data_IF_411293317471
#
_entry.id   IF_411293317471
#
_cell.length_a   1.000
_cell.length_b   1.000
_cell.length_c   1.000
_cell.angle_alpha   90.00
_cell.angle_beta   90.00
_cell.angle_gamma   90.00
#
_symmetry.space_group_name_H-M   'P 1'
#
loop_
_entity.id
_entity.type
_entity.pdbx_description
1 polymer ?
#
# COMPACT_ATOMS: atom_id res chain seq x y z
N UNK A 1 33.79 -9.31 -11.50
CA UNK A 1 33.47 -8.03 -11.08
C UNK A 1 31.80 -8.13 -10.04
N UNK A 2 31.72 -8.01 -8.84
CA UNK A 2 30.46 -8.39 -8.08
C UNK A 2 29.68 -7.39 -7.79
N UNK A 3 28.97 -7.08 -8.48
CA UNK A 3 28.20 -5.51 -8.42
C UNK A 3 26.91 -6.33 -8.05
N UNK A 4 26.12 -6.26 -6.86
CA UNK A 4 25.01 -6.63 -5.97
C UNK A 4 24.79 -5.61 -5.19
N UNK A 5 24.52 -4.50 -5.59
CA UNK A 5 24.25 -3.11 -4.79
C UNK A 5 22.31 -2.90 -5.25
N UNK A 6 21.95 -3.30 -4.18
CA UNK A 6 20.38 -3.23 -4.78
C UNK A 6 19.95 -1.35 -4.45
N UNK A 7 19.58 -1.10 -5.56
CA UNK A 7 19.14 0.40 -5.70
C UNK A 7 17.30 0.20 -6.26
N UNK A 8 16.57 1.41 -6.16
CA UNK A 8 15.22 1.36 -6.47
C UNK A 8 14.70 2.33 -5.86
N UNK A 9 13.34 2.52 -6.39
CA UNK A 9 12.45 3.99 -6.24
C UNK A 9 11.26 3.60 -6.35
N UNK A 10 10.66 3.98 -5.00
CA UNK A 10 8.86 4.41 -4.77
C UNK A 10 8.30 4.77 -5.23
N UNK A 11 7.62 4.40 -6.27
CA UNK A 11 7.06 5.86 -7.34
C UNK A 11 5.41 6.68 -6.82
N UNK A 12 4.77 5.59 -5.87
CA UNK A 12 3.86 5.56 -5.37
C UNK A 12 2.70 4.60 -5.76
N UNK A 13 1.75 5.50 -5.34
CA UNK A 13 0.13 4.07 -4.82
C UNK A 13 -0.42 4.86 -6.53
N UNK A 14 -0.67 4.11 -7.22
CA UNK A 14 -1.72 3.93 -8.55
C UNK A 14 -2.75 3.34 -8.18
N UNK A 15 -4.07 4.20 -8.08
CA UNK A 15 -4.89 4.31 -8.87
C UNK A 15 -5.91 3.89 -7.23
N UNK A 16 -5.26 3.61 -6.48
CA UNK A 16 -5.40 3.33 -5.46
C UNK A 16 -5.26 2.19 -4.83
N UNK A 17 -4.86 0.96 -6.00
CA UNK A 17 -4.92 -0.32 -6.46
C UNK A 17 -3.27 -1.47 -5.98
N UNK A 18 -2.49 -0.12 -6.26
CA UNK A 18 -0.96 -0.91 -6.13
C UNK A 18 -0.01 0.14 -5.62
N UNK A 19 0.86 -0.42 -5.17
CA UNK A 19 2.01 0.27 -4.34
C UNK A 19 3.20 0.05 -5.87
N UNK A 20 3.74 1.06 -6.39
CA UNK A 20 4.60 0.83 -7.37
C UNK A 20 5.79 1.33 -8.03
N UNK A 21 7.21 0.95 -8.32
CA UNK A 21 8.06 1.26 -8.25
C UNK A 21 8.92 0.82 -8.90
N UNK A 22 10.16 0.90 -9.17
CA UNK A 22 11.32 -0.05 -9.84
C UNK A 22 12.39 -0.43 -8.31
N UNK A 23 12.90 -1.93 -9.00
CA UNK A 23 14.22 -2.35 -8.31
C UNK A 23 14.93 -2.96 -8.92
N UNK A 24 15.91 -3.00 -8.50
CA UNK A 24 17.47 -3.90 -9.06
C UNK A 24 18.80 -4.10 -8.47
N UNK A 25 19.21 -5.32 -8.89
CA UNK A 25 20.30 -5.08 -8.51
C UNK A 25 21.94 -5.22 -9.30
N UNK A 26 22.63 -4.09 -8.93
CA UNK A 26 23.15 -3.55 -9.88
C UNK A 26 24.15 -4.29 -10.81
N UNK A 27 24.70 -4.37 -12.29
CA UNK A 27 25.26 -5.29 -12.45
C UNK A 27 24.71 -6.69 -12.76
N UNK A 28 23.75 -7.18 -12.41
CA UNK A 28 22.97 -8.20 -12.78
C UNK A 28 21.86 -7.97 -13.88
N UNK A 29 21.29 -9.01 -14.66
CA UNK A 29 20.26 -8.82 -15.35
C UNK A 29 18.68 -9.56 -15.09
N UNK A 30 18.88 -9.94 -13.58
CA UNK A 30 18.06 -10.85 -13.61
C UNK A 30 17.05 -10.14 -12.47
N UNK A 31 15.94 -10.15 -12.43
CA UNK A 31 14.80 -9.46 -11.31
C UNK A 31 15.02 -9.69 -9.90
N UNK A 32 14.83 -9.35 -9.21
CA UNK A 32 14.94 -8.91 -7.55
C UNK A 32 13.47 -9.12 -7.21
N UNK A 33 13.06 -9.93 -6.20
CA UNK A 33 11.98 -9.79 -5.23
C UNK A 33 12.39 -8.65 -4.12
N UNK A 34 11.37 -8.03 -3.66
CA UNK A 34 10.64 -6.95 -2.86
C UNK A 34 9.71 -7.07 -2.04
N UNK A 35 10.53 -7.24 -0.69
CA UNK A 35 9.56 -7.25 0.46
C UNK A 35 8.74 -5.85 1.14
N UNK A 36 7.49 -5.65 1.14
CA UNK A 36 6.98 -4.73 2.02
C UNK A 36 6.71 -5.14 3.38
N UNK A 37 7.26 -4.23 4.28
CA UNK A 37 6.84 -4.38 5.52
C UNK A 37 6.30 -2.61 6.02
N UNK A 38 5.14 -2.95 6.94
CA UNK A 38 3.97 -2.41 7.21
C UNK A 38 4.99 -1.35 8.79
N UNK A 39 4.53 -0.34 9.39
CA UNK A 39 4.55 0.35 10.72
C UNK A 39 6.29 0.55 10.60
N UNK A 40 7.19 -0.16 9.93
CA UNK A 40 9.17 -0.13 10.04
C UNK A 40 9.24 -0.70 9.00
N UNK A 41 10.35 -0.36 8.96
CA UNK A 41 11.67 -1.61 8.14
C UNK A 41 11.71 -2.87 8.68
N UNK A 42 12.60 -3.48 7.69
CA UNK A 42 12.83 -5.23 8.43
C UNK A 42 13.50 -4.87 10.05
N UNK A 43 13.09 -5.95 10.91
CA UNK A 43 13.59 -5.56 12.02
C UNK A 43 12.61 -4.56 13.16
N UNK A 44 12.16 -3.82 12.28
CA UNK A 44 10.72 -3.44 13.35
C UNK A 44 9.21 -3.74 12.82
N UNK A 45 9.25 -3.43 11.63
CA UNK A 45 8.04 -3.85 10.92
C UNK A 45 7.42 -5.21 10.71
N UNK A 46 6.21 -5.23 10.31
CA UNK A 46 5.50 -6.33 10.11
C UNK A 46 5.81 -6.76 8.89
N UNK A 47 6.00 -7.82 7.99
CA UNK A 47 6.05 -8.14 6.83
C UNK A 47 4.48 -8.19 6.30
N UNK A 48 4.43 -7.96 5.55
CA UNK A 48 2.75 -7.24 4.85
C UNK A 48 2.87 -7.75 3.03
N UNK A 49 3.87 -7.74 2.58
CA UNK A 49 3.38 -8.18 1.05
C UNK A 49 4.95 -8.70 0.91
N UNK A 50 5.22 -9.42 -0.70
CA UNK A 50 6.03 -10.09 -1.23
C UNK A 50 5.25 -10.11 -2.59
N UNK A 51 6.80 -9.15 -3.57
CA UNK A 51 6.54 -9.52 -4.66
C UNK A 51 7.75 -9.30 -5.83
N UNK A 52 7.72 -9.34 -7.04
CA UNK A 52 9.13 -9.42 -8.01
C UNK A 52 8.81 -8.05 -8.59
N UNK A 53 10.04 -7.55 -8.59
CA UNK A 53 10.57 -6.34 -9.88
C UNK A 53 10.90 -7.13 -10.77
N UNK A 54 9.64 -7.86 -11.73
CA UNK A 54 9.97 -8.64 -12.82
C UNK A 54 9.02 -8.03 -14.03
N UNK A 55 8.36 -6.79 -13.74
CA UNK A 55 7.47 -6.08 -15.25
C UNK A 55 8.68 -5.42 -16.14
N UNK A 56 8.17 -5.50 -17.23
CA UNK A 56 9.25 -4.63 -18.04
C UNK A 56 9.14 -2.90 -17.71
N UNK A 57 10.35 -3.08 -18.12
CA UNK A 57 11.02 -1.47 -17.35
C UNK A 57 11.40 -0.69 -18.94
N UNK A 58 11.28 0.82 -18.71
CA UNK A 58 11.47 1.83 -19.58
C UNK A 58 13.24 1.79 -19.95
N UNK A 59 13.38 2.61 -21.52
CA UNK A 59 15.27 2.25 -20.96
C UNK A 59 15.50 3.37 -20.47
N UNK A 60 15.51 4.37 -19.40
CA UNK A 60 16.03 4.88 -18.53
C UNK A 60 15.89 4.55 -17.23
N UNK A 61 15.35 3.48 -16.82
CA UNK A 61 15.20 2.52 -15.99
C UNK A 61 16.61 1.55 -15.75
N UNK A 62 15.99 0.81 -17.22
CA UNK A 62 17.34 0.11 -17.39
C UNK A 62 18.65 0.30 -17.47
N UNK A 63 18.78 1.34 -17.84
CA UNK A 63 20.08 2.28 -18.30
C UNK A 63 21.13 2.86 -17.07
N UNK A 64 19.83 3.27 -15.95
CA UNK A 64 20.48 3.34 -14.32
C UNK A 64 20.86 2.14 -14.00
N UNK A 65 20.71 0.53 -14.12
CA UNK A 65 21.22 -0.78 -14.01
C UNK A 65 22.50 -0.48 -14.09
N UNK A 66 23.01 -0.30 -15.27
CA UNK A 66 24.28 -0.50 -15.88
C UNK A 66 24.44 -2.08 -16.34
N UNK A 67 23.17 -2.91 -16.72
CA UNK A 67 22.89 -4.17 -16.48
C UNK A 67 22.07 -4.04 -18.27
N UNK A 68 21.94 -5.39 -18.92
CA UNK A 68 21.10 -5.42 -20.19
C UNK A 68 19.42 -6.04 -19.80
N UNK A 69 19.11 -6.18 -18.01
CA UNK A 69 18.34 -7.33 -18.45
C UNK A 69 17.04 -5.33 -18.47
N UNK A 70 15.81 -6.02 -18.60
CA UNK A 70 14.39 -5.16 -19.70
C UNK A 70 13.68 -5.17 -18.09
N UNK A 71 13.46 -5.74 -17.01
CA UNK A 71 12.44 -5.98 -15.82
C UNK A 71 12.65 -5.80 -14.35
N UNK A 72 12.62 -4.15 -14.26
CA UNK A 72 12.57 -3.90 -12.74
C UNK A 72 11.84 -3.66 -12.23
N UNK A 73 10.61 -3.10 -13.19
CA UNK A 73 9.18 -2.64 -12.09
C UNK A 73 8.78 -3.68 -11.50
N UNK A 74 8.08 -3.08 -10.11
CA UNK A 74 7.19 -4.10 -9.56
C UNK A 74 6.19 -3.42 -9.50
N UNK A 75 4.77 -4.26 -8.91
CA UNK A 75 3.63 -3.93 -8.13
C UNK A 75 3.39 -4.77 -7.32
N UNK A 76 2.86 -3.83 -6.16
CA UNK A 76 2.30 -4.57 -5.25
C UNK A 76 1.24 -4.55 -5.23
N UNK A 77 0.16 -5.33 -4.49
CA UNK A 77 -1.57 -4.92 -5.12
C UNK A 77 -1.91 -4.55 -3.57
N UNK A 78 -2.88 -3.29 -3.59
CA UNK A 78 -3.35 -2.99 -2.64
C UNK A 78 -4.92 -3.73 -2.22
N UNK A 79 -4.90 -4.70 -1.75
CA UNK A 79 -5.77 -5.92 -1.25
C UNK A 79 -6.64 -4.97 0.13
N UNK A 80 -7.95 -5.57 -0.30
CA UNK A 80 -9.07 -5.37 1.42
C UNK A 80 -8.28 -6.30 2.56
N UNK A 81 -7.77 -7.19 2.58
CA UNK A 81 -6.92 -7.70 3.94
C UNK A 81 -5.83 -6.82 4.21
N UNK A 82 -5.31 -6.28 3.01
CA UNK A 82 -3.39 -5.65 3.38
C UNK A 82 -4.12 -4.00 3.90
N UNK A 83 -5.68 -3.37 3.65
CA UNK A 83 -5.65 -2.27 4.17
C UNK A 83 -6.32 -2.82 5.57
N UNK A 84 -7.16 -3.93 5.81
CA UNK A 84 -8.03 -3.88 6.78
C UNK A 84 -6.87 -4.87 8.22
N UNK A 85 -5.59 -5.02 7.77
CA UNK A 85 -4.57 -5.65 8.55
C UNK A 85 -3.56 -4.60 8.60
N UNK A 86 -3.01 -3.75 8.07
CA UNK A 86 -2.07 -2.75 8.36
C UNK A 86 -2.30 -1.59 7.37
N UNK A 87 -3.66 -1.17 7.42
CA UNK A 87 -3.90 0.14 6.62
C UNK A 87 -3.85 1.14 7.56
N UNK A 88 -3.52 2.54 7.07
CA UNK A 88 -2.51 3.85 8.02
C UNK A 88 -1.63 3.75 8.38
N UNK A 89 -0.97 2.72 7.99
CA UNK A 89 0.52 2.47 8.42
C UNK A 89 1.70 3.21 7.83
N UNK A 90 2.66 3.27 7.24
CA UNK A 90 3.41 3.77 6.67
C UNK A 90 4.28 2.47 6.35
N UNK A 91 4.33 2.49 5.23
CA UNK A 91 5.22 1.20 4.58
C UNK A 91 6.60 1.66 3.88
N UNK A 92 6.83 0.40 3.85
CA UNK A 92 8.71 0.47 3.60
C UNK A 92 9.19 -0.87 2.72
N UNK A 93 9.77 -0.87 1.51
CA UNK A 93 10.29 -1.82 0.77
C UNK A 93 11.57 -2.14 1.11
N UNK A 94 11.68 -2.71 1.23
CA UNK A 94 13.27 -3.84 1.30
C UNK A 94 13.46 -4.63 -0.79
N UNK A 95 14.56 -4.45 -1.52
CA UNK A 95 15.06 -4.90 -2.39
C UNK A 95 15.56 -6.14 -1.87
N UNK A 96 15.44 -7.47 -2.26
CA UNK A 96 16.02 -8.71 -1.57
C UNK A 96 17.42 -8.79 -2.78
N UNK A 97 18.69 -8.85 -2.19
CA UNK A 97 19.77 -9.65 -2.54
C UNK A 97 20.02 -10.98 -3.09
N UNK A 98 19.83 -11.03 -4.06
CA UNK A 98 19.93 -12.39 -4.92
C UNK A 98 21.11 -13.65 -4.84
N UNK A 99 22.07 -12.46 -4.63
CA UNK A 99 23.60 -13.24 -4.23
C UNK A 99 23.54 -13.18 -2.63
N UNK A 100 22.68 -12.91 -1.85
CA UNK A 100 23.32 -12.82 -0.26
C UNK A 100 24.16 -11.81 0.50
N UNK A 101 23.70 -10.45 -0.53
CA UNK A 101 24.14 -9.51 0.45
C UNK A 101 23.28 -8.71 0.65
N UNK A 102 23.35 -7.46 1.33
CA UNK A 102 22.51 -6.78 2.03
C UNK A 102 21.02 -6.71 1.10
N UNK A 103 20.02 -6.67 1.88
CA UNK A 103 18.65 -6.14 1.60
C UNK A 103 18.36 -5.01 1.64
N UNK A 104 18.49 -3.85 1.00
CA UNK A 104 18.96 -2.78 1.29
C UNK A 104 17.62 -1.76 1.05
N UNK A 105 16.95 -0.60 1.85
CA UNK A 105 15.82 -0.21 1.49
C UNK A 105 15.31 0.27 0.07
N UNK A 106 14.30 0.45 -0.27
CA UNK A 106 14.54 1.30 -1.42
C UNK A 106 13.84 2.81 -1.11
N UNK A 107 14.41 3.93 -1.93
CA UNK A 107 13.97 4.94 -2.03
C UNK A 107 12.64 5.42 -1.44
N UNK A 108 12.32 6.28 -0.66
CA UNK A 108 11.07 6.35 -0.88
C UNK A 108 10.21 5.48 -0.07
N UNK A 109 10.64 4.43 1.09
CA UNK A 109 10.42 3.80 2.35
C UNK A 109 9.97 5.06 3.31
N UNK A 110 8.52 4.65 3.84
CA UNK A 110 8.56 5.51 4.71
C UNK A 110 7.93 6.46 4.55
N UNK A 111 7.45 7.04 3.42
CA UNK A 111 7.14 8.38 2.97
C UNK A 111 5.84 8.31 2.56
N UNK A 112 5.28 7.24 2.31
CA UNK A 112 3.44 7.09 1.96
C UNK A 112 3.02 5.66 2.74
N UNK A 113 1.75 6.02 3.31
CA UNK A 113 1.40 5.23 4.10
C UNK A 113 0.21 3.98 3.09
N UNK A 114 -0.14 2.86 3.47
CA UNK A 114 -0.55 1.64 3.27
C UNK A 114 -2.57 2.62 3.00
N UNK A 115 -3.34 3.20 2.43
CA UNK A 115 -4.34 3.44 2.23
C UNK A 115 -4.96 2.68 3.45
N UNK A 116 -6.17 3.58 4.13
CA UNK A 116 -7.26 3.10 5.35
C UNK A 116 -8.26 2.90 5.30
N UNK A 117 -9.26 1.91 6.04
CA UNK A 117 -10.59 2.20 5.71
C UNK A 117 -10.68 3.37 6.70
N UNK A 118 -11.72 4.25 6.14
CA UNK A 118 -12.41 5.34 6.48
C UNK A 118 -14.04 4.98 6.94
N UNK A 119 -14.02 5.10 8.05
CA UNK A 119 -15.67 4.68 8.39
C UNK A 119 -16.08 6.12 9.26
N UNK A 120 -16.87 6.49 7.65
CA UNK A 120 -17.32 8.06 8.69
C UNK A 120 -18.71 8.12 8.20
N UNK A 121 -19.44 9.19 9.04
CA UNK A 121 -21.03 9.14 8.66
C UNK A 121 -21.02 10.39 8.78
N UNK A 122 -22.24 11.41 8.09
CA UNK A 122 -22.79 12.18 8.47
C UNK A 122 -24.29 12.57 8.57
N UNK A 123 -24.52 13.40 9.86
CA UNK A 123 -26.00 13.15 9.79
C UNK A 123 -26.72 13.90 8.88
N UNK A 124 -27.81 14.01 8.20
CA UNK A 124 -28.27 14.27 7.06
C UNK A 124 -29.72 15.01 7.66
N UNK A 125 -30.76 14.37 8.60
CA UNK A 125 -31.96 14.57 8.71
C UNK A 125 -32.92 13.13 9.77
N UNK A 126 -33.58 14.06 10.48
CA UNK A 126 -34.36 13.01 11.32
C UNK A 126 -36.03 13.69 11.13
N UNK A 127 -37.00 12.43 11.52
CA UNK A 127 -38.64 12.92 11.36
C UNK A 127 -38.74 12.16 12.71
N UNK A 128 -38.60 12.92 13.68
CA UNK A 128 -38.98 13.05 15.10
C UNK A 128 -39.77 13.69 15.66
N UNK A 129 -41.03 13.43 16.28
CA UNK A 129 -41.89 14.65 16.75
C UNK A 129 -41.19 15.51 17.73
N UNK A 130 -41.22 16.94 18.08
CA UNK A 130 -40.90 17.49 18.84
C UNK A 130 -41.39 17.17 20.09
N UNK A 131 -42.64 16.69 20.55
CA UNK A 131 -43.04 16.71 21.82
C UNK A 131 -43.76 14.98 21.79
N UNK A 132 -43.57 14.42 22.54
CA UNK A 132 -44.65 13.13 22.66
C UNK A 132 -45.23 13.31 23.82
N UNK A 133 -46.93 12.82 23.48
CA UNK A 133 -47.66 12.62 24.55
C UNK A 133 -47.61 11.57 25.65
N UNK A 134 -47.64 11.42 26.90
CA UNK A 134 -47.28 10.38 27.90
C UNK A 134 -47.86 9.07 27.42
N UNK A 135 -47.27 8.08 27.38
CA UNK A 135 -47.80 6.53 27.28
C UNK A 135 -48.09 6.38 25.74
N UNK A 136 -47.71 7.31 25.07
CA UNK A 136 -47.71 6.81 23.44
C UNK A 136 -45.97 7.01 22.96
N UNK A 137 -46.40 5.81 22.16
CA UNK A 137 -45.07 5.10 21.00
C UNK A 137 -45.03 5.49 19.68
N UNK A 138 -43.78 6.50 19.51
CA UNK A 138 -43.71 6.91 18.03
C UNK A 138 -42.83 6.06 17.40
N UNK A 139 -42.71 5.85 16.10
CA UNK A 139 -41.91 5.74 15.12
C UNK A 139 -40.85 7.27 14.60
N UNK A 140 -39.81 7.07 14.61
CA UNK A 140 -39.31 8.28 13.84
C UNK A 140 -38.25 7.70 12.97
N UNK A 141 -37.16 8.85 12.30
CA UNK A 141 -36.50 7.71 11.21
C UNK A 141 -35.70 8.93 11.51
N UNK A 142 -34.30 8.59 10.74
CA UNK A 142 -32.68 9.25 10.99
C UNK A 142 -32.07 8.84 9.59
N UNK A 143 -31.70 9.66 8.92
CA UNK A 143 -31.07 9.90 7.75
C UNK A 143 -29.45 10.37 7.78
N UNK A 144 -28.73 9.30 7.77
CA UNK A 144 -27.34 8.88 7.62
C UNK A 144 -26.65 9.22 5.96
N UNK A 145 -25.55 9.85 6.05
CA UNK A 145 -24.78 9.81 4.89
C UNK A 145 -23.60 9.42 4.95
N UNK A 146 -22.80 8.29 4.18
CA UNK A 146 -21.73 7.57 4.18
C UNK A 146 -20.37 8.80 3.36
N UNK A 147 -19.67 9.09 4.46
CA UNK A 147 -18.76 9.84 4.09
C UNK A 147 -17.39 9.12 4.11
N UNK A 148 -17.07 8.18 4.45
CA UNK A 148 -15.74 7.39 4.75
C UNK A 148 -15.74 6.67 3.09
N UNK A 149 -14.82 5.66 3.13
CA UNK A 149 -14.23 5.31 1.70
C UNK A 149 -14.85 3.66 1.75
N UNK A 150 -15.72 3.06 2.68
CA UNK A 150 -16.14 1.74 3.22
C UNK A 150 -17.90 1.97 3.13
N UNK A 151 -18.00 0.87 2.24
CA UNK A 151 -19.48 0.47 2.45
C UNK A 151 -19.85 0.57 3.49
N UNK A 152 -21.12 0.60 4.24
CA UNK A 152 -21.76 0.24 4.99
C UNK A 152 -22.65 -1.45 4.88
N UNK A 153 -22.30 -2.47 5.67
CA UNK A 153 -22.46 -3.37 5.54
C UNK A 153 -23.22 -3.79 6.99
N UNK A 154 -24.59 -4.93 6.87
CA UNK A 154 -24.76 -5.52 8.09
C UNK A 154 -23.92 -5.99 8.65
N UNK A 155 -24.36 -5.15 10.55
CA UNK A 155 -23.78 -6.23 11.55
C UNK A 155 -23.93 -7.33 12.01
#
# INVERSE_FOLDING_TARGET
MSASVIKGRIEGIQDNKAIVGWAYSAGLRRSIDVHMYAGGAYGTGTLAAIASANLASEPGVASACSSSGSNYRFSIPITEDLIRSQGGKPFYIHGISPVGRDNSLIDGSGALSIPAMQRNAAFVSQNMPAQLATGRSVTGSVRFTNTGNVTWRQG
#
